data_IF_407087744529
#
_entry.id   IF_407087744529
#
_cell.length_a   1.000
_cell.length_b   1.000
_cell.length_c   1.000
_cell.angle_alpha   90.00
_cell.angle_beta   90.00
_cell.angle_gamma   90.00
#
_symmetry.space_group_name_H-M   'P 1'
#
loop_
_entity.id
_entity.type
_entity.pdbx_description
1 polymer ?
#
# COMPACT_ATOMS: atom_id res chain seq x y z
N UNK A 1 19.40 6.44 -5.97
CA UNK A 1 18.57 5.91 -5.19
C UNK A 1 17.43 5.50 -5.43
N UNK A 2 16.75 4.06 -4.90
CA UNK A 2 15.89 3.13 -5.72
C UNK A 2 14.49 3.76 -5.46
N UNK A 3 14.54 4.11 -4.29
CA UNK A 3 13.30 5.10 -4.19
C UNK A 3 13.04 6.05 -5.67
N UNK A 4 13.48 6.86 -6.49
CA UNK A 4 13.73 7.35 -6.85
C UNK A 4 13.38 6.62 -8.45
N UNK A 5 13.88 5.76 -8.62
CA UNK A 5 13.22 4.97 -10.04
C UNK A 5 11.68 3.94 -9.71
N UNK A 6 11.69 3.76 -8.44
CA UNK A 6 10.59 2.53 -7.87
C UNK A 6 9.13 3.77 -8.31
N UNK A 7 9.36 4.72 -7.59
CA UNK A 7 8.31 5.89 -7.46
C UNK A 7 7.10 5.87 -8.97
N UNK A 8 7.68 5.54 -9.95
CA UNK A 8 6.55 5.76 -10.82
C UNK A 8 6.15 4.28 -11.12
N UNK A 9 6.70 3.41 -10.76
CA UNK A 9 6.00 2.30 -10.83
C UNK A 9 5.27 1.10 -9.65
N UNK A 10 5.41 1.60 -8.10
CA UNK A 10 4.94 1.25 -7.15
C UNK A 10 3.76 2.54 -6.81
N UNK A 11 2.78 1.87 -5.72
CA UNK A 11 2.32 2.57 -4.78
C UNK A 11 2.65 3.40 -3.64
N UNK A 12 3.44 2.64 -3.47
CA UNK A 12 4.58 3.15 -1.81
C UNK A 12 5.49 2.53 -1.99
N UNK A 13 6.44 3.27 -1.55
CA UNK A 13 7.73 2.96 -0.84
C UNK A 13 7.91 3.13 0.57
N UNK A 14 8.85 1.83 1.23
CA UNK A 14 8.74 1.87 2.51
C UNK A 14 10.76 1.47 2.44
N UNK A 15 11.23 2.77 3.51
CA UNK A 15 12.41 2.10 3.72
C UNK A 15 12.26 1.87 5.45
N UNK A 16 13.02 0.45 6.03
CA UNK A 16 12.91 0.07 7.47
C UNK A 16 14.38 0.36 7.72
N UNK A 17 13.94 1.72 8.71
CA UNK A 17 14.84 2.17 9.89
C UNK A 17 15.45 1.69 11.24
N UNK A 18 14.22 0.89 11.47
CA UNK A 18 14.68 0.08 13.06
C UNK A 18 14.21 -1.51 12.95
N UNK A 19 14.73 -2.54 13.52
CA UNK A 19 14.06 -3.70 12.97
C UNK A 19 12.75 -3.95 13.82
N UNK A 20 12.21 -3.31 14.75
CA UNK A 20 10.45 -2.97 15.34
C UNK A 20 9.73 -2.40 14.60
N UNK A 21 9.67 -2.13 13.90
CA UNK A 21 8.97 -1.21 12.64
C UNK A 21 8.96 -2.56 11.54
N UNK A 22 10.09 -2.99 11.43
CA UNK A 22 9.30 -4.38 10.42
C UNK A 22 8.35 -4.79 9.61
N UNK A 23 7.45 -5.42 11.47
CA UNK A 23 6.44 -6.10 11.00
C UNK A 23 5.46 -5.37 10.83
N UNK A 24 5.57 -4.12 11.59
CA UNK A 24 4.48 -3.02 10.83
C UNK A 24 3.68 -2.52 9.86
N UNK A 25 5.65 -2.63 9.27
CA UNK A 25 5.63 -2.04 7.83
C UNK A 25 5.46 -2.91 6.67
N UNK A 26 5.70 -4.28 6.89
CA UNK A 26 5.04 -5.03 6.24
C UNK A 26 3.49 -5.55 6.15
N UNK A 27 2.87 -5.42 7.39
CA UNK A 27 1.65 -5.39 7.12
C UNK A 27 0.86 -4.29 6.87
N UNK A 28 1.43 -3.32 6.90
CA UNK A 28 0.92 -1.81 6.06
C UNK A 28 1.39 -1.69 4.55
N UNK A 29 2.28 -2.31 4.39
CA UNK A 29 2.65 -2.67 3.03
C UNK A 29 1.38 -3.39 1.97
N UNK A 30 0.84 -4.79 3.00
CA UNK A 30 0.10 -5.26 2.57
C UNK A 30 -1.27 -4.85 2.52
N UNK A 31 -1.32 -3.71 3.15
CA UNK A 31 -2.78 -3.18 3.31
C UNK A 31 -3.11 -1.99 2.25
N UNK A 32 -1.85 -1.05 2.16
CA UNK A 32 -1.44 -0.84 1.25
C UNK A 32 -2.35 -1.52 -0.54
N UNK A 33 -1.16 -2.36 -0.84
CA UNK A 33 -0.94 -3.09 -2.06
C UNK A 33 -2.62 -2.99 -2.30
N UNK A 34 -3.19 -3.67 -1.29
CA UNK A 34 -5.07 -4.55 -1.68
C UNK A 34 -5.73 -3.08 -1.68
N UNK A 35 -5.83 -2.01 -1.08
CA UNK A 35 -6.46 -0.87 -1.27
C UNK A 35 -6.75 -0.14 -2.25
N UNK A 36 -7.84 0.10 -2.63
CA UNK A 36 -8.29 0.86 -3.83
C UNK A 36 -8.49 0.24 -5.14
N UNK A 37 -7.30 0.36 -5.94
CA UNK A 37 -6.81 -0.04 -6.86
C UNK A 37 -5.54 -1.20 -6.83
N UNK A 38 -5.54 -2.64 -6.52
CA UNK A 38 -4.83 -2.97 -6.14
C UNK A 38 -3.20 -2.64 -7.24
N UNK A 39 -1.67 -2.85 -6.37
CA UNK A 39 -0.83 -2.44 -6.77
C UNK A 39 0.43 -2.40 -6.47
N UNK A 40 1.86 -2.63 -6.86
CA UNK A 40 2.65 -3.01 -6.00
C UNK A 40 3.16 -2.23 -5.37
N UNK A 41 3.86 -2.70 -3.90
CA UNK A 41 4.56 -1.70 -3.14
C UNK A 41 5.81 -2.37 -2.57
N UNK A 42 6.79 -1.42 -2.74
CA UNK A 42 8.41 -1.63 -2.28
C UNK A 42 8.84 -1.31 -0.89
N UNK A 43 9.40 -2.65 -0.02
CA UNK A 43 9.83 -2.13 0.97
C UNK A 43 11.34 -2.79 0.86
N UNK A 44 12.43 -1.53 1.26
CA UNK A 44 13.17 -1.80 1.36
C UNK A 44 14.07 -1.95 2.49
N UNK A 45 14.85 -3.20 3.06
CA UNK A 45 15.01 -4.06 3.98
C UNK A 45 16.73 -3.76 4.15
N UNK A 46 16.99 -2.61 4.94
CA UNK A 46 18.69 -2.97 5.09
C UNK A 46 19.30 -4.25 5.70
N UNK A 47 20.76 -4.44 5.55
CA UNK A 47 21.35 -5.69 5.83
C UNK A 47 21.56 -5.92 7.11
N UNK A 48 21.77 -4.72 8.09
CA UNK A 48 21.90 -4.79 9.51
C UNK A 48 20.40 -5.00 9.76
N UNK A 49 18.78 -4.56 9.24
CA UNK A 49 18.03 -4.62 10.02
C UNK A 49 17.92 -6.09 9.58
N UNK A 50 18.01 -6.85 8.46
CA UNK A 50 18.03 -7.90 8.56
C UNK A 50 18.70 -9.01 9.06
N UNK A 51 19.83 -8.88 9.63
CA UNK A 51 20.74 -9.65 10.97
C UNK A 51 19.89 -8.87 12.30
N UNK A 52 19.50 -8.22 12.78
CA UNK A 52 18.85 -7.71 13.54
C UNK A 52 17.98 -9.14 14.34
N UNK A 53 17.62 -8.93 16.16
CA UNK A 53 16.68 -9.78 16.28
C UNK A 53 16.05 -8.80 17.44
N UNK A 54 14.51 -9.10 17.21
CA UNK A 54 13.83 -8.30 17.80
C UNK A 54 12.47 -9.88 18.51
N UNK A 55 12.12 -8.66 18.98
CA UNK A 55 10.62 -9.70 19.91
C UNK A 55 9.16 -9.64 19.14
N UNK A 56 8.72 -10.71 18.15
CA UNK A 56 8.04 -10.46 17.18
C UNK A 56 6.12 -10.70 18.18
N UNK A 57 5.60 -9.47 17.93
CA UNK A 57 4.19 -9.20 18.16
C UNK A 57 3.52 -9.63 16.96
N UNK A 58 2.71 -11.01 17.09
CA UNK A 58 1.94 -11.28 16.35
C UNK A 58 0.58 -10.39 16.79
N UNK A 59 0.16 -9.87 15.16
CA UNK A 59 -1.25 -8.98 15.48
C UNK A 59 -1.98 -9.23 14.45
N UNK A 60 -3.15 -9.70 14.80
CA UNK A 60 -4.21 -10.10 13.08
C UNK A 60 -5.17 -8.65 12.92
N UNK A 61 -4.99 -7.45 13.35
CA UNK A 61 -5.41 -6.69 12.65
C UNK A 61 -5.34 -6.22 11.16
N UNK A 62 -5.81 -7.11 10.80
CA UNK A 62 -5.78 -7.05 9.15
C UNK A 62 -7.25 -6.21 8.73
N UNK A 63 -7.25 -4.70 9.04
CA UNK A 63 -8.34 -4.17 8.54
C UNK A 63 -8.31 -3.96 7.13
N UNK A 64 -8.53 -4.98 6.58
CA UNK A 64 -9.02 -4.58 5.02
C UNK A 64 -9.86 -3.14 4.37
N UNK A 65 -9.41 -2.14 3.76
CA UNK A 65 -10.20 -1.06 3.39
C UNK A 65 -10.78 -1.62 2.18
N UNK A 66 -12.40 -1.99 2.17
CA UNK A 66 -12.96 -2.10 0.80
C UNK A 66 -12.96 -1.55 0.11
N UNK A 67 -13.05 -1.73 -1.04
CA UNK A 67 -13.16 -0.67 -2.56
C UNK A 67 -14.14 0.23 -2.14
N UNK A 68 -13.87 1.43 -2.25
CA UNK A 68 -15.41 2.44 -2.35
C UNK A 68 -15.51 2.42 -3.85
N UNK A 69 -17.09 2.36 -4.07
CA UNK A 69 -17.12 2.81 -5.43
C UNK A 69 -17.42 4.18 -5.78
N UNK A 70 -17.24 4.68 -7.18
CA UNK A 70 -17.04 6.24 -7.56
C UNK A 70 -18.60 6.84 -6.72
N UNK A 71 -18.12 8.11 -6.84
CA UNK A 71 -19.55 8.49 -6.29
C UNK A 71 -20.41 8.90 -7.17
N UNK A 72 -21.90 8.91 -6.49
CA UNK A 72 -22.85 8.67 -7.60
C UNK A 72 -23.16 9.76 -8.44
N UNK A 73 -22.63 10.81 -8.15
CA UNK A 73 -22.73 12.16 -8.79
C UNK A 73 -22.17 12.08 -10.68
N UNK A 74 -20.80 11.42 -10.21
CA UNK A 74 -19.98 10.72 -11.33
C UNK A 74 -20.79 10.14 -12.33
N UNK A 75 -21.05 8.84 -11.59
CA UNK A 75 -21.95 7.86 -12.53
C UNK A 75 -23.06 8.80 -12.96
N UNK A 76 -23.88 9.18 -12.47
CA UNK A 76 -25.05 9.84 -13.21
C UNK A 76 -24.47 10.95 -14.22
N UNK A 77 -23.50 11.68 -14.38
CA UNK A 77 -23.00 12.82 -15.26
C UNK A 77 -22.43 11.41 -16.52
N UNK A 78 -21.58 10.08 -16.17
CA UNK A 78 -21.35 9.62 -17.23
C UNK A 78 -22.34 9.08 -17.74
N UNK A 79 -23.49 8.19 -17.45
CA UNK A 79 -24.38 8.50 -17.96
C UNK A 79 -24.95 9.04 -18.82
N UNK A 80 -25.55 10.31 -18.28
CA UNK A 80 -25.84 11.29 -19.15
C UNK A 80 -25.30 11.70 -20.79
N UNK A 81 -23.69 11.34 -20.51
CA UNK A 81 -22.88 11.87 -21.55
C UNK A 81 -22.81 10.38 -22.49
N UNK A 82 -22.72 9.41 -22.27
CA UNK A 82 -22.88 8.07 -22.90
C UNK A 82 -24.40 8.17 -23.72
N UNK A 83 -25.17 8.43 -23.23
CA UNK A 83 -26.71 8.76 -23.79
C UNK A 83 -26.98 10.18 -24.64
N UNK A 84 -26.02 10.88 -24.86
CA UNK A 84 -25.82 12.33 -25.82
C UNK A 84 -25.04 11.77 -27.06
N UNK A 85 -24.08 10.59 -26.72
CA UNK A 85 -23.17 9.90 -27.94
C UNK A 85 -24.35 9.33 -28.51
#
# INVERSE_FOLDING_TARGET
>A
DITGITMPVTKHNFIVKHVEELADTIRKAFAIAQSGRPGPVLIDIPKDITAAMVEYNSRTDNVMRPHQPPKEERIALTLEKLAAC
#
